data_IF_007287516444
#
_entry.id   IF_007287516444
#
_cell.length_a   1.000
_cell.length_b   1.000
_cell.length_c   1.000
_cell.angle_alpha   90.00
_cell.angle_beta   90.00
_cell.angle_gamma   90.00
#
_symmetry.space_group_name_H-M   'P 1'
#
loop_
_entity.id
_entity.type
_entity.pdbx_description
1 polymer ?
#
# COMPACT_ATOMS: atom_id res chain seq x y z
N UNK A 1 0.71 -54.17 4.30
CA UNK A 1 1.38 -52.32 4.33
C UNK A 1 1.24 -52.05 2.77
N UNK A 2 -0.17 -51.33 2.88
CA UNK A 2 -0.73 -50.88 1.62
C UNK A 2 -0.83 -49.22 1.40
N UNK A 3 0.57 -49.16 1.00
CA UNK A 3 0.33 -47.58 0.41
C UNK A 3 -0.55 -48.15 -1.12
N UNK A 4 -1.24 -47.31 -1.59
CA UNK A 4 -1.88 -47.48 -2.72
C UNK A 4 -1.59 -47.12 -3.67
N UNK A 5 0.08 -46.30 -4.13
CA UNK A 5 0.97 -46.14 -5.32
C UNK A 5 1.33 -47.23 -5.55
N UNK A 6 2.02 -47.38 -6.63
CA UNK A 6 2.96 -48.04 -7.28
C UNK A 6 4.31 -47.87 -7.32
N UNK A 7 5.05 -48.73 -7.08
CA UNK A 7 6.43 -48.54 -6.79
C UNK A 7 7.04 -47.72 -7.60
N UNK A 8 6.91 -47.38 -8.85
CA UNK A 8 6.93 -46.20 -10.25
C UNK A 8 6.79 -45.06 -9.44
N UNK A 9 5.39 -44.91 -9.02
CA UNK A 9 4.98 -43.43 -8.45
C UNK A 9 5.52 -43.02 -7.21
N UNK A 10 5.94 -44.09 -6.19
CA UNK A 10 6.54 -43.83 -4.82
C UNK A 10 7.93 -43.44 -5.22
N UNK A 11 9.00 -44.27 -6.34
CA UNK A 11 9.94 -43.85 -6.87
C UNK A 11 9.78 -42.46 -6.93
N UNK A 12 9.36 -42.00 -7.59
CA UNK A 12 9.15 -40.31 -8.32
C UNK A 12 8.76 -39.18 -7.30
N UNK A 13 7.81 -39.61 -6.63
CA UNK A 13 7.75 -39.09 -5.65
C UNK A 13 8.68 -38.79 -4.31
N UNK A 14 9.32 -40.13 -4.61
CA UNK A 14 10.71 -39.39 -3.41
C UNK A 14 11.46 -38.91 -3.78
N UNK A 15 12.05 -39.06 -5.25
CA UNK A 15 12.98 -38.61 -6.12
C UNK A 15 12.85 -37.00 -6.25
N UNK A 16 11.38 -36.18 -6.18
CA UNK A 16 10.73 -35.07 -6.17
C UNK A 16 10.97 -34.36 -4.95
N UNK A 17 10.90 -35.22 -3.78
CA UNK A 17 10.92 -34.31 -2.43
C UNK A 17 12.74 -34.29 -1.89
N UNK A 18 13.61 -35.45 -2.38
CA UNK A 18 14.97 -35.13 -2.26
C UNK A 18 15.50 -34.11 -2.74
N UNK A 19 15.14 -33.74 -4.01
CA UNK A 19 15.26 -32.26 -5.18
C UNK A 19 15.04 -31.48 -4.35
N UNK A 20 14.03 -30.84 -4.14
CA UNK A 20 13.22 -30.15 -3.35
C UNK A 20 13.95 -29.66 -2.14
N UNK A 21 14.29 -31.03 -1.59
CA UNK A 21 14.89 -30.86 0.21
C UNK A 21 16.29 -29.85 -0.46
N UNK A 22 17.04 -30.96 -1.43
CA UNK A 22 18.61 -30.22 -1.64
C UNK A 22 18.22 -28.92 -2.16
N UNK A 23 17.07 -27.81 -2.88
CA UNK A 23 17.08 -26.64 -3.10
C UNK A 23 17.05 -26.23 -2.52
N UNK A 24 16.04 -26.28 -1.17
CA UNK A 24 15.88 -25.62 -0.28
C UNK A 24 17.47 -25.07 1.08
N UNK A 25 17.82 -26.13 1.14
CA UNK A 25 19.19 -26.45 1.84
C UNK A 25 20.07 -25.59 1.23
N UNK A 26 20.05 -26.05 -0.42
CA UNK A 26 20.77 -25.06 -0.55
C UNK A 26 21.13 -23.29 -1.09
N UNK A 27 19.60 -22.88 -0.92
CA UNK A 27 19.18 -21.64 -0.96
C UNK A 27 19.50 -21.02 0.66
N UNK A 28 19.30 -21.81 1.64
CA UNK A 28 19.35 -21.49 2.65
C UNK A 28 21.01 -21.39 2.94
N UNK A 29 21.97 -22.38 2.72
CA UNK A 29 23.13 -21.81 2.45
C UNK A 29 23.99 -21.08 1.59
N UNK A 30 23.58 -20.82 0.75
CA UNK A 30 23.95 -19.50 -0.26
C UNK A 30 23.34 -18.16 0.26
N UNK A 31 22.60 -18.15 1.13
CA UNK A 31 21.98 -16.34 0.88
C UNK A 31 22.24 -16.51 2.51
N UNK A 32 22.93 -17.06 3.14
CA UNK A 32 23.25 -17.18 4.88
C UNK A 32 22.24 -16.68 5.37
N UNK A 33 21.26 -17.61 5.30
CA UNK A 33 19.47 -17.95 5.98
C UNK A 33 18.82 -16.42 5.95
N UNK A 34 19.11 -15.85 4.51
CA UNK A 34 18.35 -14.34 3.87
C UNK A 34 19.55 -13.47 4.82
N UNK A 35 20.29 -13.55 5.43
CA UNK A 35 21.25 -12.62 5.58
C UNK A 35 20.88 -12.00 7.24
N UNK A 36 20.14 -12.80 8.07
CA UNK A 36 19.62 -13.07 9.46
C UNK A 36 20.73 -13.13 9.97
N UNK A 37 21.65 -13.73 9.65
CA UNK A 37 22.82 -14.31 10.90
C UNK A 37 23.13 -12.90 11.58
N UNK A 38 23.09 -11.60 10.58
CA UNK A 38 23.77 -10.97 11.61
C UNK A 38 22.84 -9.49 11.87
N UNK A 39 22.94 -8.55 12.60
CA UNK A 39 22.26 -8.00 13.27
C UNK A 39 21.72 -6.60 12.28
N UNK A 40 20.63 -5.80 12.10
CA UNK A 40 19.98 -4.78 11.46
C UNK A 40 21.53 -4.13 11.12
N UNK A 41 21.93 -3.49 12.17
CA UNK A 41 22.79 -2.50 12.49
C UNK A 41 23.71 -3.09 11.59
N UNK A 42 24.80 -4.36 11.66
CA UNK A 42 25.70 -4.31 10.74
C UNK A 42 25.21 -4.72 9.29
N UNK A 43 23.77 -4.85 8.81
CA UNK A 43 23.33 -4.87 7.22
C UNK A 43 23.25 -3.79 6.68
N UNK A 44 22.98 -2.55 7.49
CA UNK A 44 22.60 -1.45 7.19
C UNK A 44 24.20 -0.56 7.23
N UNK A 45 25.20 -0.95 7.78
CA UNK A 45 26.52 -0.56 8.40
C UNK A 45 26.57 0.57 8.88
N UNK A 46 24.81 1.19 9.96
CA UNK A 46 24.80 2.40 10.30
C UNK A 46 25.53 2.28 11.64
N UNK A 47 25.80 2.81 12.31
CA UNK A 47 25.90 3.14 14.23
C UNK A 47 24.78 3.32 14.32
N UNK A 48 23.99 4.35 14.23
CA UNK A 48 22.74 4.55 14.87
C UNK A 48 21.72 5.21 14.09
N UNK A 49 20.24 4.72 14.13
CA UNK A 49 19.13 4.86 13.61
C UNK A 49 18.48 6.88 13.64
N UNK A 50 18.93 7.23 14.29
CA UNK A 50 18.92 8.59 14.93
C UNK A 50 19.01 9.96 13.85
N UNK A 51 20.02 9.73 13.28
CA UNK A 51 20.02 10.85 11.92
C UNK A 51 19.88 9.99 10.61
N UNK A 52 19.12 9.24 10.84
CA UNK A 52 17.91 8.41 9.65
C UNK A 52 17.07 9.12 9.28
N UNK A 53 16.25 8.96 8.11
CA UNK A 53 14.88 9.71 8.51
C UNK A 53 14.53 8.54 8.36
N UNK A 54 12.84 8.56 9.64
CA UNK A 54 11.80 7.59 9.67
C UNK A 54 11.21 6.64 8.78
N UNK A 55 11.27 6.82 7.51
CA UNK A 55 10.74 6.48 6.63
C UNK A 55 12.15 5.47 5.92
N UNK A 56 13.52 6.04 6.14
CA UNK A 56 14.32 4.74 5.80
C UNK A 56 14.33 3.52 6.79
N UNK A 57 14.39 3.73 8.26
CA UNK A 57 14.24 2.99 8.97
C UNK A 57 12.89 1.58 9.14
N UNK A 58 11.94 2.44 8.52
CA UNK A 58 10.46 1.45 8.14
C UNK A 58 10.71 0.58 6.82
N UNK A 59 11.19 1.09 5.83
CA UNK A 59 11.75 0.29 4.89
C UNK A 59 12.69 -0.61 4.94
N UNK A 60 13.74 -0.47 5.67
CA UNK A 60 14.56 -1.70 6.06
C UNK A 60 14.45 -2.58 6.83
N UNK A 61 13.35 -2.18 8.16
CA UNK A 61 12.25 -3.48 9.33
C UNK A 61 11.47 -3.96 7.95
N UNK A 62 11.03 -3.41 7.35
CA UNK A 62 9.87 -3.61 6.20
C UNK A 62 10.32 -5.22 5.18
N UNK A 63 11.70 -4.88 4.81
CA UNK A 63 12.61 -5.78 4.09
C UNK A 63 12.73 -7.12 5.10
N UNK A 64 13.28 -6.49 6.53
CA UNK A 64 13.85 -7.36 7.52
C UNK A 64 12.72 -8.53 8.00
N UNK A 65 11.28 -8.00 7.97
CA UNK A 65 10.09 -8.58 8.78
C UNK A 65 10.19 -10.13 6.78
N UNK A 66 9.84 -9.49 5.60
CA UNK A 66 9.70 -10.17 4.94
C UNK A 66 11.18 -11.40 4.47
N UNK A 67 12.08 -10.88 5.07
CA UNK A 67 13.40 -11.73 5.00
C UNK A 67 13.25 -12.86 6.17
N UNK A 68 12.61 -12.71 7.33
CA UNK A 68 12.01 -13.55 8.71
C UNK A 68 11.01 -14.30 7.73
N UNK A 69 9.75 -13.59 6.96
CA UNK A 69 8.68 -14.79 7.28
C UNK A 69 9.19 -15.73 5.45
N UNK A 70 10.30 -15.40 4.69
CA UNK A 70 10.70 -16.35 3.66
C UNK A 70 11.73 -17.40 4.32
N UNK A 71 12.47 -17.17 5.39
CA UNK A 71 13.32 -18.45 6.12
C UNK A 71 12.36 -19.16 6.83
N UNK A 72 11.27 -18.62 7.57
CA UNK A 72 10.35 -19.54 8.32
C UNK A 72 9.70 -20.53 7.18
N UNK A 73 9.36 -20.04 6.32
CA UNK A 73 8.34 -20.99 4.92
C UNK A 73 9.70 -21.75 4.49
N UNK A 74 10.45 -21.63 4.40
CA UNK A 74 11.57 -22.68 3.82
C UNK A 74 12.02 -23.40 4.96
N UNK A 75 12.29 -23.27 5.72
CA UNK A 75 12.02 -23.90 7.19
C UNK A 75 11.28 -25.04 7.75
N UNK A 76 9.81 -24.39 7.67
CA UNK A 76 8.67 -25.01 7.83
C UNK A 76 8.54 -26.03 6.51
N UNK A 77 8.72 -25.54 5.01
CA UNK A 77 9.05 -27.12 4.30
C UNK A 77 9.85 -27.92 4.03
N UNK A 78 10.91 -27.82 4.63
CA UNK A 78 12.03 -28.72 4.83
C UNK A 78 11.63 -29.45 5.99
N UNK A 79 10.57 -29.17 7.50
CA UNK A 79 10.42 -30.02 8.13
C UNK A 79 9.16 -30.71 7.30
N UNK A 80 9.01 -30.21 7.03
CA UNK A 80 7.35 -31.49 6.31
C UNK A 80 8.03 -32.41 5.39
N UNK A 81 8.93 -31.91 3.98
CA UNK A 81 9.47 -32.73 3.47
C UNK A 81 10.28 -34.32 3.74
N UNK A 82 11.40 -33.60 5.34
CA UNK A 82 11.80 -34.40 5.85
C UNK A 82 10.72 -35.22 7.08
N UNK A 83 9.65 -34.72 7.42
CA UNK A 83 8.72 -35.92 7.43
C UNK A 83 7.95 -36.86 6.66
N UNK A 84 7.52 -36.42 5.23
CA UNK A 84 7.16 -37.10 4.37
C UNK A 84 8.29 -38.08 4.30
N UNK A 85 9.84 -37.63 3.86
CA UNK A 85 10.64 -38.57 3.66
C UNK A 85 10.74 -39.52 4.89
N UNK A 86 10.75 -39.56 5.74
CA UNK A 86 10.75 -40.52 7.04
C UNK A 86 9.31 -41.65 7.34
N UNK A 87 8.20 -40.60 6.33
CA UNK A 87 6.99 -41.07 6.32
C UNK A 87 7.08 -42.62 5.29
N UNK A 88 8.19 -42.38 4.26
CA UNK A 88 8.01 -43.10 3.06
C UNK A 88 8.91 -44.54 3.25
N UNK A 89 9.83 -44.37 4.39
CA UNK A 89 10.68 -45.38 5.21
C UNK A 89 9.85 -46.06 6.21
N UNK A 90 9.24 -45.53 6.86
CA UNK A 90 8.03 -46.28 7.87
C UNK A 90 6.87 -47.14 7.28
N UNK A 91 6.38 -46.56 5.70
CA UNK A 91 5.24 -47.25 4.68
C UNK A 91 4.48 -46.69 5.12
N UNK A 92 3.97 -45.29 5.65
CA UNK A 92 2.57 -44.88 6.19
C UNK A 92 2.65 -43.47 4.69
N UNK A 93 3.11 -43.14 3.77
CA UNK A 93 3.07 -41.92 3.67
C UNK A 93 2.25 -42.04 2.29
N UNK A 94 1.59 -40.72 2.28
CA UNK A 94 0.15 -41.35 1.46
C UNK A 94 -1.32 -41.73 2.27
N UNK A 95 -1.43 -41.52 3.29
CA UNK A 95 -2.36 -41.76 4.63
C UNK A 95 -2.93 -40.56 4.71
N UNK A 96 -3.91 -40.20 5.09
CA UNK A 96 -4.16 -39.03 5.85
C UNK A 96 -4.19 -38.88 7.16
N UNK A 97 -3.46 -38.12 8.13
CA UNK A 97 -3.49 -37.79 9.89
C UNK A 97 -4.15 -37.90 10.15
N UNK A 98 -5.55 -37.54 9.71
CA UNK A 98 -7.18 -37.25 10.13
C UNK A 98 -7.77 -38.59 10.29
N UNK A 99 -8.26 -38.42 8.97
CA UNK A 99 -8.88 -39.74 8.82
C UNK A 99 -8.58 -41.21 7.65
N UNK A 100 -7.35 -41.17 7.97
CA UNK A 100 -6.57 -42.31 7.60
C UNK A 100 -6.90 -42.76 6.21
N UNK A 101 -7.56 -42.31 5.56
CA UNK A 101 -7.80 -42.89 4.06
C UNK A 101 -6.47 -42.26 3.42
N UNK A 102 -6.58 -42.88 2.24
CA UNK A 102 -5.57 -42.86 1.46
C UNK A 102 -5.73 -41.57 0.50
N UNK A 103 -4.56 -40.92 0.28
CA UNK A 103 -4.71 -39.36 -0.48
C UNK A 103 -4.27 -39.77 -2.00
N UNK A 104 -5.42 -38.78 -2.75
CA UNK A 104 -5.10 -38.93 -4.11
C UNK A 104 -3.82 -38.82 -4.88
N UNK A 105 -3.66 -39.93 -5.67
CA UNK A 105 -1.86 -39.66 -6.39
C UNK A 105 -1.98 -38.37 -6.33
N UNK A 106 -3.04 -37.37 -7.89
CA UNK A 106 -2.83 -36.32 -8.13
C UNK A 106 -2.45 -35.12 -7.40
N UNK A 107 -3.09 -35.37 -5.93
CA UNK A 107 -2.63 -34.17 -4.57
C UNK A 107 -1.44 -34.31 -4.43
N UNK A 108 -0.52 -35.56 -4.00
CA UNK A 108 0.60 -35.36 -3.91
C UNK A 108 1.56 -35.54 -4.95
N UNK A 109 0.92 -36.25 -5.83
CA UNK A 109 1.76 -35.14 -7.36
C UNK A 109 1.92 -33.56 -7.59
N UNK A 110 1.00 -32.59 -6.96
CA UNK A 110 1.08 -31.14 -6.36
C UNK A 110 1.66 -30.89 -5.37
N UNK A 111 1.56 -31.40 -4.33
CA UNK A 111 1.88 -31.08 -2.85
C UNK A 111 2.64 -32.65 -2.07
N UNK A 112 3.68 -32.91 -2.41
CA UNK A 112 4.52 -33.91 -1.98
C UNK A 112 4.70 -33.97 -0.67
N UNK A 113 4.77 -33.06 0.11
CA UNK A 113 4.95 -32.94 1.57
C UNK A 113 3.15 -33.14 2.15
N UNK A 114 2.61 -33.26 1.49
CA UNK A 114 1.35 -33.14 2.27
C UNK A 114 1.07 -34.27 3.23
N UNK A 115 0.62 -34.30 4.47
CA UNK A 115 0.34 -34.57 5.35
C UNK A 115 -1.01 -35.40 5.07
N UNK A 116 -2.01 -34.62 4.99
CA UNK A 116 -3.38 -34.40 5.02
C UNK A 116 -4.32 -34.25 3.19
N UNK A 117 -5.19 -34.97 3.57
CA UNK A 117 -6.43 -34.97 2.26
C UNK A 117 -7.16 -33.89 2.43
N UNK A 118 -7.65 -33.08 0.99
CA UNK A 118 -8.16 -32.11 0.94
C UNK A 118 -9.25 -31.75 1.62
N UNK A 119 -9.99 -32.30 2.51
CA UNK A 119 -10.90 -31.48 3.68
C UNK A 119 -10.69 -31.48 5.03
N UNK A 120 -9.13 -32.22 5.03
CA UNK A 120 -8.72 -31.70 6.78
C UNK A 120 -6.98 -31.10 6.79
N UNK A 121 -6.85 -30.29 5.28
CA UNK A 121 -5.72 -29.78 5.38
C UNK A 121 -6.61 -27.99 6.28
N UNK A 122 -5.27 -27.98 7.26
CA UNK A 122 -5.69 -27.08 8.34
C UNK A 122 -6.11 -25.21 7.92
N UNK A 123 -4.79 -25.35 6.77
CA UNK A 123 -4.74 -24.05 6.35
C UNK A 123 -6.14 -23.72 5.00
N UNK A 124 -7.31 -23.79 5.59
CA UNK A 124 -8.16 -23.58 4.40
C UNK A 124 -9.11 -22.14 5.10
N UNK A 125 -8.88 -21.12 6.00
CA UNK A 125 -9.48 -20.06 6.20
C UNK A 125 -8.31 -19.19 5.85
N UNK A 126 -8.52 -18.16 5.25
CA UNK A 126 -7.87 -16.73 5.07
C UNK A 126 -8.42 -15.79 6.62
N UNK A 127 -7.26 -15.48 7.19
CA UNK A 127 -7.42 -15.06 8.51
C UNK A 127 -8.42 -13.43 8.13
N UNK A 128 -9.38 -13.57 8.55
CA UNK A 128 -10.43 -12.32 8.96
C UNK A 128 -9.87 -11.44 9.76
N UNK A 129 -8.86 -11.59 10.50
CA UNK A 129 -8.39 -10.49 11.54
C UNK A 129 -7.56 -9.89 10.61
N UNK A 130 -8.38 -9.23 9.49
CA UNK A 130 -7.59 -7.98 9.48
C UNK A 130 -7.48 -6.46 9.84
N UNK A 131 -6.31 -5.75 10.42
CA UNK A 131 -5.92 -4.57 10.83
C UNK A 131 -7.38 -3.87 11.18
N UNK A 132 -7.82 -3.44 12.34
CA UNK A 132 -8.84 -2.85 12.98
C UNK A 132 -8.99 -1.13 12.04
N UNK A 133 -7.87 -0.99 11.63
CA UNK A 133 -7.58 0.66 10.92
C UNK A 133 -8.47 0.27 9.70
N UNK A 134 -8.05 -0.77 8.79
CA UNK A 134 -8.75 -1.03 7.48
C UNK A 134 -10.41 -0.86 7.70
N UNK A 135 -11.51 -1.10 8.85
CA UNK A 135 -12.94 -0.95 8.81
C UNK A 135 -12.81 0.11 9.40
N UNK A 136 -11.63 1.05 10.41
CA UNK A 136 -11.78 2.52 10.33
C UNK A 136 -11.53 4.01 8.55
N UNK A 137 -10.75 2.71 8.35
CA UNK A 137 -10.52 3.49 6.69
C UNK A 137 -11.31 3.15 5.70
N UNK A 138 -12.09 1.94 5.54
CA UNK A 138 -12.85 1.66 4.61
C UNK A 138 -14.16 3.03 4.10
N UNK A 139 -13.99 3.51 3.40
CA UNK A 139 -13.51 3.17 1.83
C UNK A 139 -11.58 3.71 1.74
N UNK A 140 -11.24 2.71 1.69
CA UNK A 140 -9.85 3.33 2.25
C UNK A 140 -9.41 4.64 1.16
N UNK A 141 -8.53 5.63 2.05
CA UNK A 141 -8.33 6.93 1.50
C UNK A 141 -9.94 7.68 1.09
N UNK A 142 -10.58 7.41 0.53
CA UNK A 142 -11.73 8.16 0.27
C UNK A 142 -12.94 8.16 1.50
N UNK A 143 -12.60 7.69 2.80
CA UNK A 143 -13.20 8.31 3.90
C UNK A 143 -13.78 9.74 4.07
N UNK A 144 -12.56 9.86 4.20
CA UNK A 144 -12.47 11.72 4.26
C UNK A 144 -12.63 12.77 3.70
N UNK A 145 -12.59 12.36 2.05
CA UNK A 145 -12.34 12.97 0.75
C UNK A 145 -14.01 12.86 0.51
N UNK A 146 -15.14 14.35 1.11
CA UNK A 146 -16.23 14.13 0.50
C UNK A 146 -16.48 15.25 -0.55
N UNK A 147 -15.68 15.59 -1.49
CA UNK A 147 -15.75 16.51 -2.78
C UNK A 147 -16.82 16.30 -3.61
N UNK A 148 -16.76 14.33 -3.62
CA UNK A 148 -18.15 14.14 -4.74
C UNK A 148 -19.81 14.23 -4.02
N UNK A 149 -19.41 15.26 -2.98
CA UNK A 149 -21.08 14.88 -2.31
C UNK A 149 -21.32 16.48 -2.83
N UNK A 150 -22.17 17.00 -3.43
CA UNK A 150 -22.87 18.09 -3.69
C UNK A 150 -23.42 18.79 -2.51
N UNK A 151 -23.76 18.13 -1.37
CA UNK A 151 -23.77 19.14 0.13
C UNK A 151 -22.66 19.01 0.97
N UNK A 152 -21.71 18.69 0.91
CA UNK A 152 -20.15 19.06 1.52
C UNK A 152 -19.56 20.02 1.17
N UNK A 153 -19.45 21.15 1.50
CA UNK A 153 -18.33 22.40 1.26
C UNK A 153 -17.52 22.52 2.30
N UNK A 154 -17.07 21.85 3.32
CA UNK A 154 -17.29 21.84 4.61
C UNK A 154 -15.86 21.24 4.96
N UNK A 155 -14.34 21.81 5.74
CA UNK A 155 -12.94 20.85 5.82
C UNK A 155 -13.33 19.64 6.37
N UNK A 156 -12.43 18.96 5.69
CA UNK A 156 -12.71 17.29 5.07
C UNK A 156 -11.04 16.99 5.03
N UNK A 157 -11.29 15.65 4.93
CA UNK A 157 -9.87 14.67 4.92
C UNK A 157 -8.90 15.37 3.31
N UNK A 158 -9.56 16.19 2.26
CA UNK A 158 -9.43 17.06 1.29
C UNK A 158 -8.22 18.11 1.87
N UNK A 159 -8.85 19.10 2.11
CA UNK A 159 -8.21 20.25 3.00
C UNK A 159 -7.52 19.84 3.91
N UNK A 160 -7.27 19.17 4.90
CA UNK A 160 -6.43 18.36 6.11
C UNK A 160 -4.91 18.22 4.98
N UNK A 161 -5.31 17.26 4.02
CA UNK A 161 -4.21 17.07 3.31
C UNK A 161 -3.39 17.91 2.22
N UNK A 162 -4.51 18.60 2.01
CA UNK A 162 -3.49 19.62 0.84
C UNK A 162 -2.93 20.80 1.97
N UNK A 163 -3.63 21.29 2.97
CA UNK A 163 -2.64 22.06 4.28
C UNK A 163 -1.77 21.31 4.38
N UNK A 164 -1.30 20.42 4.60
CA UNK A 164 0.05 19.22 4.90
C UNK A 164 1.10 19.72 4.06
N UNK A 165 0.33 18.78 3.07
CA UNK A 165 1.26 19.52 1.48
C UNK A 165 1.80 21.06 1.27
N UNK A 166 1.17 21.41 1.85
CA UNK A 166 1.44 23.49 1.48
C UNK A 166 2.58 23.73 2.00
N UNK A 167 3.18 22.94 3.56
CA UNK A 167 4.27 22.97 4.28
C UNK A 167 5.61 22.08 3.53
N UNK A 168 5.32 21.57 2.97
CA UNK A 168 5.98 20.55 1.21
C UNK A 168 5.51 19.37 1.43
N UNK A 169 6.19 18.78 0.46
CA UNK A 169 5.95 17.39 -0.07
C UNK A 169 7.36 17.00 -0.99
N UNK A 170 7.46 15.62 -1.12
CA UNK A 170 8.79 15.61 -2.13
C UNK A 170 8.79 15.31 -3.54
N UNK A 171 7.60 15.89 -3.96
CA UNK A 171 6.81 16.26 -5.31
C UNK A 171 7.69 17.07 -5.90
N UNK A 172 8.14 17.02 -7.66
CA UNK A 172 8.90 18.15 -8.37
C UNK A 172 8.01 18.64 -8.81
N UNK A 173 8.29 19.68 -9.60
CA UNK A 173 7.01 20.40 -10.70
C UNK A 173 6.95 19.86 -11.78
N UNK A 174 7.27 18.57 -11.89
CA UNK A 174 7.32 17.63 -13.21
C UNK A 174 5.56 16.67 -12.62
N UNK A 175 5.68 16.58 -11.50
CA UNK A 175 4.92 15.59 -10.42
C UNK A 175 3.46 16.37 -10.25
N UNK A 176 3.28 17.67 -10.22
CA UNK A 176 2.49 18.61 -10.16
C UNK A 176 1.43 18.40 -10.95
N UNK A 177 -0.27 18.39 -10.74
CA UNK A 177 -1.30 18.11 -11.24
C UNK A 177 -1.52 18.87 -12.01
N UNK A 178 -1.17 20.14 -12.18
CA UNK A 178 -1.87 21.16 -12.92
C UNK A 178 -0.48 21.46 -14.33
N UNK A 179 -0.88 21.48 -15.43
CA UNK A 179 -0.36 21.64 -16.57
C UNK A 179 0.20 23.20 -16.49
N UNK A 180 -0.03 23.89 -16.07
CA UNK A 180 0.71 25.16 -15.64
C UNK A 180 1.37 25.86 -14.80
N UNK A 181 2.09 24.78 -13.80
CA UNK A 181 2.54 25.43 -12.43
C UNK A 181 3.95 25.97 -12.99
N UNK A 182 4.37 27.18 -12.90
CA UNK A 182 5.21 27.98 -12.50
C UNK A 182 5.95 28.15 -11.22
N UNK A 183 5.23 28.12 -10.13
CA UNK A 183 5.93 28.31 -8.60
C UNK A 183 6.13 27.27 -8.18
N UNK A 184 6.96 26.67 -7.67
CA UNK A 184 6.87 25.71 -5.91
C UNK A 184 5.68 26.11 -5.11
N UNK A 185 5.15 27.31 -5.25
CA UNK A 185 4.01 27.68 -4.22
C UNK A 185 2.60 27.12 -4.11
N UNK A 186 2.48 26.81 -6.17
CA UNK A 186 1.33 26.34 -6.28
C UNK A 186 1.26 24.22 -7.07
N UNK A 187 2.13 24.34 -6.29
CA UNK A 187 2.52 22.57 -6.46
C UNK A 187 1.43 21.73 -5.80
N UNK A 188 0.80 22.24 -4.92
CA UNK A 188 -0.22 21.11 -4.21
C UNK A 188 -1.51 20.93 -4.75
N UNK A 189 -2.30 19.90 -5.03
CA UNK A 189 -3.27 19.42 -5.17
C UNK A 189 -4.67 20.70 -4.99
N UNK A 190 -5.34 20.45 -6.85
CA UNK A 190 -6.44 21.29 -6.54
C UNK A 190 -5.49 23.15 -6.00
N UNK A 191 -4.55 23.44 -5.60
CA UNK A 191 -4.41 24.79 -5.21
C UNK A 191 -4.53 25.91 -6.36
N UNK A 192 -4.64 25.56 -7.54
CA UNK A 192 -5.36 26.95 -8.38
C UNK A 192 -6.93 27.27 -8.20
N UNK A 193 -7.60 25.29 -8.16
CA UNK A 193 -8.78 25.44 -8.55
C UNK A 193 -9.62 25.63 -6.77
N UNK A 194 -9.08 25.59 -6.14
CA UNK A 194 -10.02 26.20 -4.87
C UNK A 194 -9.77 27.09 -3.93
N UNK A 195 -11.04 27.58 -3.56
CA UNK A 195 -11.01 28.91 -2.90
C UNK A 195 -11.08 28.55 -0.78
N UNK A 196 -9.93 28.70 -0.67
CA UNK A 196 -10.16 28.41 1.03
C UNK A 196 -10.75 29.86 1.53
N UNK A 197 -11.49 28.74 2.61
CA UNK A 197 -11.87 29.98 3.82
C UNK A 197 -13.18 30.90 3.60
N UNK A 198 -13.64 30.77 2.18
CA UNK A 198 -14.71 31.23 1.60
C UNK A 198 -16.04 30.53 1.67
N UNK A 199 -16.95 30.86 1.62
CA UNK A 199 -18.20 30.31 1.60
C UNK A 199 -18.95 30.23 -0.38
N UNK A 200 -18.74 31.52 -0.36
CA UNK A 200 -18.83 32.31 -1.43
C UNK A 200 -18.01 32.56 -2.83
N UNK A 201 -17.62 32.53 -3.87
CA UNK A 201 -16.33 33.02 -4.37
C UNK A 201 -15.91 34.21 -4.45
N UNK A 202 -17.12 35.13 -4.45
CA UNK A 202 -17.10 36.51 -4.40
C UNK A 202 -16.19 37.28 -2.57
N UNK A 203 -16.79 36.19 -1.69
CA UNK A 203 -16.10 36.10 -0.59
C UNK A 203 -14.09 36.62 -0.56
N UNK A 204 -13.98 35.53 -1.06
CA UNK A 204 -12.09 35.21 -1.38
C UNK A 204 -11.65 37.05 -1.74
N UNK A 205 -12.33 37.49 -2.61
CA UNK A 205 -11.69 39.21 -2.64
C UNK A 205 -12.41 40.66 -2.45
N UNK A 206 -13.72 40.02 -1.51
CA UNK A 206 -14.58 41.42 -0.98
C UNK A 206 -14.25 41.57 0.07
N UNK A 207 -13.34 42.35 0.48
CA UNK A 207 -13.26 42.92 2.01
C UNK A 207 -13.51 44.28 2.87
N UNK A 208 -14.47 43.71 3.82
CA UNK A 208 -14.81 44.90 4.36
C UNK A 208 -14.23 45.39 6.24
N UNK A 209 -14.62 46.32 6.28
CA UNK A 209 -14.10 46.91 7.77
C UNK A 209 -14.53 45.71 8.71
N UNK A 210 -14.29 46.19 9.95
CA UNK A 210 -14.79 45.24 11.51
C UNK A 210 -15.87 45.49 11.77
N UNK A 211 -16.60 46.81 10.70
CA UNK A 211 -18.16 47.39 11.13
C UNK A 211 -19.22 46.95 9.66
N UNK A 212 -18.75 46.83 8.65
CA UNK A 212 -19.05 46.27 7.95
C UNK A 212 -19.47 47.57 6.81
N UNK A 213 -18.66 48.52 6.91
CA UNK A 213 -19.26 49.76 6.29
C UNK A 213 -18.42 50.02 4.77
N UNK A 214 -17.35 49.43 5.06
CA UNK A 214 -16.18 50.10 4.04
C UNK A 214 -16.28 49.09 2.84
N UNK A 215 -16.85 48.89 1.62
CA UNK A 215 -16.37 47.22 0.86
C UNK A 215 -15.58 47.69 -0.07
N UNK A 216 -14.15 46.82 -0.25
CA UNK A 216 -13.48 47.01 -1.17
C UNK A 216 -13.03 45.60 -1.69
N UNK A 217 -12.65 45.80 -2.79
CA UNK A 217 -12.40 44.70 -3.72
C UNK A 217 -10.47 44.37 -3.36
N UNK A 218 -10.13 43.45 -2.91
CA UNK A 218 -9.09 42.66 -3.62
C UNK A 218 -8.25 42.09 -4.67
N UNK A 219 -7.64 43.08 -5.19
CA UNK A 219 -7.46 42.36 -6.78
C UNK A 219 -6.66 41.01 -6.94
N UNK A 220 -6.89 39.82 -6.04
CA UNK A 220 -5.92 38.78 -6.25
C UNK A 220 -5.92 38.35 -7.50
N UNK A 221 -5.70 36.59 -7.61
CA UNK A 221 -5.86 35.66 -9.09
C UNK A 221 -7.45 35.09 -8.71
N UNK A 222 -8.30 35.18 -7.82
CA UNK A 222 -9.44 34.71 -7.28
C UNK A 222 -10.31 35.84 -8.50
N UNK A 223 -10.26 36.90 -7.90
CA UNK A 223 -11.07 38.05 -8.83
C UNK A 223 -10.68 38.20 -10.00
N UNK A 224 -9.44 37.12 -10.60
CA UNK A 224 -9.50 37.89 -12.24
C UNK A 224 -10.31 36.67 -12.47
N UNK A 225 -10.14 35.31 -11.92
CA UNK A 225 -10.86 34.32 -12.50
C UNK A 225 -12.31 34.40 -12.79
N UNK A 226 -12.82 34.87 -11.51
CA UNK A 226 -13.74 35.78 -11.30
C UNK A 226 -14.71 35.80 -12.53
N UNK A 227 -14.08 37.15 -13.01
CA UNK A 227 -14.04 38.64 -14.15
C UNK A 227 -13.61 37.59 -15.52
N UNK A 228 -13.13 36.97 -15.56
CA UNK A 228 -12.71 35.83 -17.00
C UNK A 228 -13.77 34.67 -17.11
N UNK A 229 -14.35 34.01 -16.05
CA UNK A 229 -15.41 33.30 -15.96
C UNK A 229 -17.05 33.82 -16.54
N UNK A 230 -16.69 35.39 -16.62
CA UNK A 230 -18.15 35.93 -16.11
C UNK A 230 -19.14 35.60 -14.84
N UNK A 231 -18.72 35.42 -14.12
CA UNK A 231 -19.51 35.05 -13.11
C UNK A 231 -19.90 36.24 -12.40
N UNK A 232 -20.84 36.62 -12.29
CA UNK A 232 -21.74 37.14 -11.42
C UNK A 232 -22.78 38.68 -12.52
N UNK A 233 -23.19 39.55 -11.96
CA UNK A 233 -24.04 40.28 -12.94
C UNK A 233 -23.29 41.57 -13.37
N UNK A 234 -22.55 41.56 -13.98
CA UNK A 234 -21.47 42.75 -14.57
C UNK A 234 -22.12 44.30 -14.45
N UNK A 235 -22.89 44.58 -13.76
CA UNK A 235 -24.08 45.78 -13.55
C UNK A 235 -23.54 46.90 -12.45
N UNK A 236 -22.74 46.42 -12.12
CA UNK A 236 -21.87 46.92 -10.94
C UNK A 236 -20.64 47.77 -11.10
N UNK A 237 -19.73 47.04 -11.80
CA UNK A 237 -18.37 47.93 -12.45
C UNK A 237 -18.94 48.43 -13.39
N UNK A 238 -18.43 49.85 -14.27
CA UNK A 238 -18.32 50.63 -15.28
C UNK A 238 -17.51 49.77 -15.72
N UNK A 239 -17.41 48.99 -17.04
CA UNK A 239 -16.49 48.08 -17.75
C UNK A 239 -15.83 49.93 -18.22
N UNK A 240 -14.94 50.07 -17.70
CA UNK A 240 -13.55 50.61 -18.88
C UNK A 240 -12.91 50.02 -19.63
N UNK A 241 -13.66 49.37 -20.50
CA UNK A 241 -12.97 48.92 -22.01
C UNK A 241 -11.74 50.57 -22.20
N UNK A 242 -10.53 50.31 -21.85
CA UNK A 242 -9.18 51.04 -21.96
C UNK A 242 -9.40 50.44 -23.45
N UNK A 243 -9.87 50.98 -24.83
CA UNK A 243 -9.19 50.57 -25.88
C UNK A 243 -7.93 51.16 -26.65
N UNK A 244 -6.78 50.42 -25.36
CA UNK A 244 -5.48 50.86 -25.97
C UNK A 244 -5.28 49.94 -26.92
N UNK A 245 -5.68 50.38 -28.46
CA UNK A 245 -4.54 50.13 -29.68
C UNK A 245 -3.36 50.34 -29.40
N UNK A 246 -2.27 50.23 -29.24
CA UNK A 246 -0.95 50.43 -29.99
C UNK A 246 -0.12 48.71 -30.09
#
# INVERSE_FOLDING_TARGET
>A
MMTHFTAKQLQSLRSQLITEKRDIEHRLEQNEHYGLGDSMKLQTGELSPIDNHPGDVATEMYDREKDISLLEHDEFQLERIDSALHSIEEGHYGTCAVCQQPIPYERMQAVPYTKYCKKHQPETVVSENRPVEEKFLAPAFGRTSLDERDDQNGFDGEDAWQIVESWGTSNTPAMAEGRDIDSYDVMAIEATDEVEGCVEAYESFVATDIYGHDVSIVRNRQYRQYLENREGDGLLEPDVESDDSY
#
